data_IF_755463029569
#
_entry.id   IF_755463029569
#
_cell.length_a   1.000
_cell.length_b   1.000
_cell.length_c   1.000
_cell.angle_alpha   90.00
_cell.angle_beta   90.00
_cell.angle_gamma   90.00
#
_symmetry.space_group_name_H-M   'P 1'
#
loop_
_entity.id
_entity.type
_entity.pdbx_description
1 polymer ?
#
# COMPACT_ATOMS: atom_id res chain seq x y z
N UNK A 1 -1.00 -4.21 12.71
CA UNK A 1 0.45 -3.47 13.11
C UNK A 1 1.13 -4.83 13.25
N UNK A 2 2.27 -4.73 13.12
CA UNK A 2 3.23 -6.17 12.72
C UNK A 2 3.51 -6.76 14.27
N UNK A 3 3.83 -8.02 14.28
CA UNK A 3 3.78 -8.35 15.00
C UNK A 3 4.86 -8.21 16.05
N UNK A 4 6.36 -7.75 15.84
CA UNK A 4 7.45 -6.97 17.02
C UNK A 4 6.32 -5.73 17.27
N UNK A 5 5.55 -4.73 16.62
CA UNK A 5 4.99 -3.84 17.51
C UNK A 5 4.56 -3.87 18.19
N UNK A 6 3.19 -5.34 18.08
CA UNK A 6 2.26 -5.96 18.93
C UNK A 6 2.86 -6.45 20.48
N UNK A 7 4.04 -6.89 20.37
CA UNK A 7 5.06 -7.47 21.42
C UNK A 7 5.59 -5.96 22.06
N UNK A 8 6.05 -5.03 21.30
CA UNK A 8 6.54 -3.60 22.12
C UNK A 8 5.14 -3.06 22.75
N UNK A 9 4.12 -3.18 22.01
CA UNK A 9 2.97 -2.27 22.32
C UNK A 9 2.55 -2.82 24.08
N UNK A 10 2.89 -4.16 23.80
CA UNK A 10 2.36 -4.93 25.29
C UNK A 10 3.31 -5.18 26.55
N UNK A 11 4.55 -4.86 25.83
CA UNK A 11 5.93 -4.66 26.99
C UNK A 11 5.44 -3.37 27.59
N UNK A 12 5.09 -2.00 26.86
CA UNK A 12 4.95 -1.13 27.13
C UNK A 12 3.97 -0.16 28.32
N UNK A 13 2.72 -1.32 26.94
CA UNK A 13 1.62 -1.29 28.81
C UNK A 13 1.66 -2.20 30.09
N UNK A 14 2.61 -3.33 29.94
CA UNK A 14 2.73 -4.07 31.02
C UNK A 14 3.82 -3.13 32.05
N UNK A 15 4.86 -2.90 31.19
CA UNK A 15 5.34 -1.53 32.16
C UNK A 15 4.66 -0.13 32.88
N UNK A 16 3.61 0.20 31.83
CA UNK A 16 2.85 0.96 32.63
C UNK A 16 1.88 0.74 33.64
N UNK A 17 1.20 -0.33 33.94
CA UNK A 17 0.90 -0.91 34.98
C UNK A 17 1.45 -1.45 35.53
N UNK A 18 2.64 -1.79 36.04
CA UNK A 18 3.67 -2.20 36.50
C UNK A 18 4.12 -1.28 37.64
N UNK A 19 4.42 0.20 36.45
CA UNK A 19 4.47 1.42 37.42
C UNK A 19 3.74 1.79 38.32
N UNK A 20 2.19 1.53 37.38
CA UNK A 20 1.43 2.31 38.50
C UNK A 20 1.12 1.39 39.49
N UNK A 21 1.60 0.15 39.37
CA UNK A 21 1.22 -0.92 40.74
C UNK A 21 2.18 -0.17 41.53
N UNK A 22 3.74 -0.22 41.21
CA UNK A 22 4.57 -0.03 42.26
C UNK A 22 3.90 1.39 43.18
N UNK A 23 3.21 2.47 42.58
CA UNK A 23 2.88 3.54 43.03
C UNK A 23 1.88 3.65 43.90
N UNK A 24 0.79 2.35 43.71
CA UNK A 24 -0.54 2.39 44.57
C UNK A 24 0.25 1.20 46.08
N UNK A 25 1.32 0.20 46.20
CA UNK A 25 1.95 -0.13 46.88
C UNK A 25 2.47 0.90 47.75
N UNK A 26 3.58 1.59 47.11
CA UNK A 26 4.07 2.69 48.03
C UNK A 26 3.32 3.58 48.75
N UNK A 27 1.96 4.18 48.35
CA UNK A 27 0.98 4.51 48.99
C UNK A 27 0.11 4.15 50.21
N UNK A 28 0.19 2.60 49.81
CA UNK A 28 -0.10 1.57 51.43
C UNK A 28 0.47 1.42 51.81
N UNK A 29 1.89 1.35 51.80
CA UNK A 29 2.80 0.45 52.55
C UNK A 29 3.33 2.07 53.45
N UNK A 30 2.79 3.05 53.10
CA UNK A 30 3.29 4.60 54.22
C UNK A 30 4.64 5.03 53.62
N UNK A 31 5.22 4.38 52.24
CA UNK A 31 6.65 4.69 52.03
C UNK A 31 6.65 6.31 51.51
N UNK A 32 7.87 6.68 51.03
CA UNK A 32 8.17 7.76 51.23
C UNK A 32 7.28 8.74 49.76
N UNK A 33 6.09 9.65 50.06
CA UNK A 33 5.39 10.22 49.18
C UNK A 33 6.02 11.01 48.31
N UNK A 34 7.36 11.12 47.65
CA UNK A 34 8.04 11.64 46.60
C UNK A 34 8.06 10.99 45.80
N UNK A 35 8.04 9.49 45.92
CA UNK A 35 8.51 8.32 45.03
C UNK A 35 7.61 8.05 44.07
N UNK A 36 6.02 8.47 44.52
CA UNK A 36 4.37 8.47 43.76
C UNK A 36 4.70 9.14 42.64
N UNK A 37 4.64 10.38 42.45
CA UNK A 37 4.99 11.27 41.53
C UNK A 37 5.70 10.91 40.48
N UNK A 38 6.90 10.11 40.73
CA UNK A 38 8.09 9.81 39.88
C UNK A 38 7.79 8.49 38.99
N UNK A 39 7.03 7.44 39.80
CA UNK A 39 6.60 6.49 38.94
C UNK A 39 5.13 6.85 38.06
N UNK A 40 4.35 7.56 38.72
CA UNK A 40 3.33 8.41 37.77
C UNK A 40 3.64 9.09 35.97
N UNK A 41 4.98 9.80 36.20
CA UNK A 41 5.63 10.46 35.46
C UNK A 41 6.51 9.85 34.48
N UNK A 42 6.84 8.35 35.38
CA UNK A 42 8.01 7.23 34.22
C UNK A 42 7.02 6.23 33.46
N UNK A 43 5.58 6.04 34.00
CA UNK A 43 4.27 5.42 33.20
C UNK A 43 3.52 6.61 32.34
N UNK A 44 3.97 7.01 32.21
CA UNK A 44 3.74 8.41 31.27
C UNK A 44 4.35 8.06 29.80
N UNK A 45 5.95 7.81 30.16
CA UNK A 45 6.82 7.28 28.49
C UNK A 45 6.24 6.22 27.92
N UNK A 46 6.31 4.99 28.48
CA UNK A 46 5.18 4.31 27.53
C UNK A 46 4.05 4.06 27.07
N UNK A 47 3.01 5.16 27.64
CA UNK A 47 1.53 5.77 26.85
C UNK A 47 1.97 6.31 25.89
N UNK A 48 2.90 7.30 25.87
CA UNK A 48 3.31 8.10 24.89
C UNK A 48 4.07 7.22 23.41
N UNK A 49 5.09 6.57 24.10
CA UNK A 49 5.43 5.00 22.79
C UNK A 49 4.28 4.26 22.48
N UNK A 50 3.44 4.16 23.32
CA UNK A 50 2.40 2.98 22.30
C UNK A 50 1.33 3.97 21.50
N UNK A 51 1.34 5.31 21.53
CA UNK A 51 0.50 6.21 20.82
C UNK A 51 1.15 6.27 19.93
N UNK A 52 2.69 6.28 19.98
CA UNK A 52 3.54 6.82 18.51
C UNK A 52 3.68 5.54 17.67
N UNK A 53 3.38 4.08 18.08
CA UNK A 53 3.46 2.98 17.71
C UNK A 53 1.90 3.00 16.59
N UNK A 54 1.45 3.25 17.79
CA UNK A 54 -0.15 3.38 16.78
C UNK A 54 -0.42 4.59 15.45
N UNK A 55 0.21 5.59 15.49
CA UNK A 55 0.03 6.84 14.76
C UNK A 55 1.10 6.05 13.59
N UNK A 56 2.34 5.23 13.73
CA UNK A 56 3.15 5.02 12.51
C UNK A 56 2.51 3.94 12.29
N UNK A 57 1.71 3.18 12.99
CA UNK A 57 0.98 2.12 12.11
C UNK A 57 -0.13 2.62 11.14
N UNK A 58 -0.68 3.12 11.60
CA UNK A 58 -1.87 4.57 10.82
C UNK A 58 -1.04 4.73 9.33
N UNK A 59 -0.09 5.71 9.68
CA UNK A 59 0.56 6.71 8.41
C UNK A 59 0.84 5.11 7.69
N UNK A 60 1.43 4.30 8.36
CA UNK A 60 1.91 3.12 7.16
C UNK A 60 0.51 2.21 6.36
N UNK A 61 -0.48 1.90 7.02
CA UNK A 61 -1.74 1.77 6.75
C UNK A 61 -2.23 2.95 5.40
N UNK A 62 -2.31 3.92 6.15
CA UNK A 62 -2.67 4.97 4.71
C UNK A 62 -1.69 4.79 3.20
N UNK A 63 -0.48 5.33 3.44
CA UNK A 63 0.42 4.95 2.71
C UNK A 63 0.38 3.76 1.57
N UNK A 64 0.07 2.60 2.66
CA UNK A 64 -0.11 1.05 1.76
C UNK A 64 -1.47 1.33 0.52
N UNK A 65 -2.28 2.08 1.87
CA UNK A 65 -3.80 2.09 0.11
C UNK A 65 -3.89 3.07 -0.28
N UNK A 66 -2.53 4.26 -0.43
CA UNK A 66 -2.71 5.49 -1.68
C UNK A 66 -1.56 4.55 -2.67
N UNK A 67 -0.34 3.42 -2.04
CA UNK A 67 0.47 2.89 -2.96
C UNK A 67 -0.45 2.11 -4.12
N UNK A 68 -1.10 1.22 -3.32
CA UNK A 68 -2.04 0.60 -4.18
C UNK A 68 -3.21 0.75 -5.03
N UNK A 69 -3.74 2.27 -4.66
CA UNK A 69 -4.62 2.78 -5.74
C UNK A 69 -3.81 3.39 -6.65
N UNK A 70 -2.88 3.94 -6.57
CA UNK A 70 -1.58 4.55 -7.84
C UNK A 70 -1.38 3.38 -8.64
N UNK A 71 -1.13 2.55 -7.83
CA UNK A 71 -0.26 1.13 -8.83
C UNK A 71 -2.05 0.95 -9.68
N UNK A 72 -2.94 0.66 -9.59
CA UNK A 72 -3.89 -0.27 -9.96
C UNK A 72 -4.42 1.55 -11.03
N UNK A 73 -4.16 2.31 -10.75
CA UNK A 73 -4.51 3.44 -11.76
C UNK A 73 -3.78 3.76 -12.57
N UNK A 74 -2.26 3.40 -12.38
CA UNK A 74 -1.18 3.08 -13.40
C UNK A 74 -1.57 1.58 -14.48
N UNK A 75 -1.69 0.73 -14.01
CA UNK A 75 -2.02 -0.71 -14.38
C UNK A 75 -3.64 -0.27 -15.85
N UNK A 76 -4.75 0.66 -15.07
CA UNK A 76 -5.79 0.94 -16.21
C UNK A 76 -5.41 1.82 -17.16
N UNK A 77 -4.00 2.84 -16.83
CA UNK A 77 -3.48 3.89 -17.72
C UNK A 77 -3.22 2.48 -18.62
N UNK A 78 -2.06 2.42 -18.60
CA UNK A 78 -1.49 1.23 -19.71
C UNK A 78 -2.21 0.43 -20.09
N UNK A 79 -3.34 -0.29 -19.64
CA UNK A 79 -4.00 -1.06 -20.29
C UNK A 79 -4.57 -0.72 -21.30
N UNK A 80 -5.04 0.72 -20.73
CA UNK A 80 -6.09 2.06 -22.09
C UNK A 80 -4.73 2.19 -23.61
N UNK A 81 -3.77 2.27 -23.09
CA UNK A 81 -2.29 2.58 -23.91
C UNK A 81 -2.49 1.68 -25.28
N UNK A 82 -2.36 0.55 -24.23
CA UNK A 82 -2.28 -1.38 -24.97
C UNK A 82 -3.65 -1.32 -25.91
N UNK A 83 -4.93 -1.20 -25.16
CA UNK A 83 -5.75 -0.98 -26.22
C UNK A 83 -5.87 0.01 -27.31
N UNK A 84 -5.80 1.48 -26.92
CA UNK A 84 -5.64 2.47 -28.17
C UNK A 84 -4.47 2.01 -29.18
N UNK A 85 -2.99 1.55 -28.94
CA UNK A 85 -1.90 1.31 -29.63
C UNK A 85 -2.75 -0.22 -30.41
N UNK A 86 -3.51 -0.83 -29.91
CA UNK A 86 -3.31 -1.85 -30.98
C UNK A 86 -4.68 -1.62 -31.83
N UNK A 87 -5.55 -0.65 -31.38
CA UNK A 87 -6.43 -0.43 -32.27
C UNK A 87 -6.13 0.75 -33.70
N UNK A 88 -4.93 1.68 -33.12
CA UNK A 88 -4.61 2.64 -34.38
C UNK A 88 -3.33 1.56 -35.07
N UNK A 89 -2.82 0.01 -34.83
CA UNK A 89 -2.29 -0.68 -35.25
C UNK A 89 -3.22 -1.44 -36.58
N UNK A 90 -4.60 -1.51 -35.98
CA UNK A 90 -5.54 -2.54 -36.47
C UNK A 90 -6.38 -1.55 -37.99
N UNK A 91 -6.10 -0.39 -36.97
CA UNK A 91 -6.05 0.49 -38.34
C UNK A 91 -5.41 0.47 -39.28
N UNK A 92 -4.13 0.93 -39.09
CA UNK A 92 -3.00 1.53 -39.75
C UNK A 92 -2.46 -0.02 -41.14
N UNK A 93 -3.09 -1.28 -40.53
CA UNK A 93 -2.92 -2.04 -41.02
C UNK A 93 -3.89 -2.28 -42.41
N UNK A 94 -4.95 -1.88 -42.38
CA UNK A 94 -6.31 -1.06 -43.17
C UNK A 94 -6.00 0.22 -43.76
N UNK A 95 -4.46 0.64 -43.75
CA UNK A 95 -4.24 2.20 -44.66
C UNK A 95 -3.61 1.49 -46.09
N UNK A 96 -4.81 2.20 -46.52
CA UNK A 96 -4.28 2.58 -48.57
C UNK A 96 -3.38 1.37 -49.03
N UNK A 97 -3.99 0.55 -49.71
CA UNK A 97 -3.43 -0.69 -50.65
C UNK A 97 -2.45 -0.18 -51.70
N UNK A 98 -1.74 0.99 -51.88
CA UNK A 98 -0.99 1.67 -52.65
C UNK A 98 0.64 1.78 -51.29
N UNK A 99 0.64 1.77 -50.14
CA UNK A 99 1.74 1.37 -49.05
C UNK A 99 2.02 0.04 -48.84
N UNK A 100 1.15 -0.91 -49.04
CA UNK A 100 1.13 -2.40 -49.05
C UNK A 100 1.18 -3.16 -50.12
N UNK A 101 1.65 -2.33 -51.37
CA UNK A 101 1.94 -2.72 -52.77
C UNK A 101 3.41 -3.52 -52.39
N UNK A 102 3.28 -5.15 -52.32
CA UNK A 102 4.16 -6.40 -52.46
C UNK A 102 4.46 -6.81 -50.93
N UNK A 103 3.89 -6.49 -50.23
CA UNK A 103 3.63 -7.18 -48.63
C UNK A 103 3.01 -7.90 -48.55
N UNK A 104 3.05 -9.11 -48.06
CA UNK A 104 1.67 -10.36 -47.99
C UNK A 104 0.93 -9.88 -46.45
N UNK A 105 0.04 -9.39 -46.71
CA UNK A 105 -0.71 -9.57 -45.31
C UNK A 105 -0.72 -10.63 -44.46
N UNK A 106 -0.95 -10.64 -43.18
CA UNK A 106 -0.62 -11.52 -42.21
C UNK A 106 -2.26 -12.28 -42.74
N UNK A 107 -2.23 -13.77 -42.89
CA UNK A 107 -2.49 -14.95 -42.96
C UNK A 107 -3.99 -14.57 -42.05
N UNK A 108 -3.76 -14.41 -40.75
CA UNK A 108 -5.09 -14.49 -39.78
C UNK A 108 -5.41 -12.92 -39.68
N UNK A 109 -5.67 -12.18 -40.44
CA UNK A 109 -6.08 -11.09 -40.79
C UNK A 109 -7.42 -11.11 -41.08
N UNK A 110 -8.65 -10.65 -39.84
CA UNK A 110 -9.58 -10.80 -40.37
C UNK A 110 -10.37 -9.84 -41.49
N UNK A 111 -9.52 -8.98 -41.86
CA UNK A 111 -9.83 -7.84 -42.85
C UNK A 111 -9.22 -8.17 -44.49
N UNK A 112 -8.99 -9.14 -44.52
CA UNK A 112 -8.68 -10.06 -45.68
C UNK A 112 -9.75 -9.45 -46.58
N UNK A 113 -9.66 -9.19 -47.91
CA UNK A 113 -9.95 -9.23 -49.04
C UNK A 113 -9.90 -10.72 -49.89
N UNK A 114 -10.68 -11.41 -50.40
CA UNK A 114 -10.70 -12.52 -51.06
C UNK A 114 -10.06 -12.33 -52.28
N UNK A 115 -8.46 -12.99 -52.37
CA UNK A 115 -7.81 -12.54 -53.48
C UNK A 115 -8.40 -12.85 -54.59
N UNK A 116 -9.29 -12.02 -55.50
CA UNK A 116 -10.08 -12.01 -56.70
C UNK A 116 -8.79 -12.35 -57.45
N UNK A 117 -8.60 -13.93 -57.90
CA UNK A 117 -8.06 -14.14 -59.41
C UNK A 117 -8.81 -13.32 -60.59
N UNK A 118 -8.72 -12.06 -60.61
CA UNK A 118 -8.86 -11.85 -61.76
C UNK A 118 -7.16 -12.11 -62.96
N UNK A 119 -7.85 -13.27 -63.94
CA UNK A 119 -6.85 -13.55 -64.61
C UNK A 119 -6.79 -13.17 -65.77
#
# INVERSE_FOLDING_TARGET
MSRPARALCALYSATALFLAYCAVIQCQAGGPLWAVPLFVAASIVPVIATLRELELADERRTTATLTAREIRRLARHDARCEDTARRELDAACCERWWTALGTDHDPDCQHQTPRSNAA
#
